data_IF_907249511653
#
_entry.id   IF_907249511653
#
_cell.length_a   1.000
_cell.length_b   1.000
_cell.length_c   1.000
_cell.angle_alpha   90.00
_cell.angle_beta   90.00
_cell.angle_gamma   90.00
#
_symmetry.space_group_name_H-M   'P 1'
#
loop_
_entity.id
_entity.type
_entity.pdbx_description
1 polymer ?
#
# COMPACT_ATOMS: atom_id res chain seq x y z
N UNK A 1 8.92 16.85 -5.72
CA UNK A 1 7.08 16.77 -5.07
C UNK A 1 6.36 16.36 -5.88
N UNK A 2 5.38 16.17 -7.19
CA UNK A 2 4.81 15.50 -7.96
C UNK A 2 4.98 14.14 -7.52
N UNK A 3 6.27 13.42 -8.07
CA UNK A 3 6.61 12.01 -8.20
C UNK A 3 6.70 11.37 -6.61
N UNK A 4 6.79 11.81 -5.68
CA UNK A 4 6.24 11.18 -4.46
C UNK A 4 4.57 11.22 -4.12
N UNK A 5 3.90 11.94 -5.06
CA UNK A 5 2.84 12.30 -4.90
C UNK A 5 1.93 10.80 -5.65
N UNK A 6 2.47 10.95 -7.39
CA UNK A 6 2.50 9.62 -8.09
C UNK A 6 2.77 8.17 -7.23
N UNK A 7 3.83 8.10 -6.59
CA UNK A 7 4.20 7.13 -5.48
C UNK A 7 3.20 6.79 -4.84
N UNK A 8 2.64 7.85 -4.26
CA UNK A 8 1.73 7.42 -2.72
C UNK A 8 0.48 7.06 -3.62
N UNK A 9 -0.44 7.75 -4.57
CA UNK A 9 -1.18 7.05 -5.59
C UNK A 9 -1.25 5.95 -6.22
N UNK A 10 -0.15 5.40 -6.69
CA UNK A 10 0.31 4.08 -7.16
C UNK A 10 0.03 2.95 -5.84
N UNK A 11 0.36 3.38 -4.45
CA UNK A 11 0.49 2.25 -3.60
C UNK A 11 -0.95 2.41 -3.33
N UNK A 12 -2.24 3.22 -3.07
CA UNK A 12 -3.41 3.25 -3.38
C UNK A 12 -4.22 2.48 -4.40
N UNK A 13 -3.71 3.16 -5.36
CA UNK A 13 -4.40 2.26 -6.33
C UNK A 13 -3.98 0.57 -6.63
N UNK A 14 -2.86 0.42 -6.11
CA UNK A 14 -2.82 -1.17 -5.62
C UNK A 14 -3.57 -1.69 -5.03
N UNK A 15 -3.76 -1.39 -4.01
CA UNK A 15 -4.70 -1.86 -2.58
C UNK A 15 -5.93 -1.81 -3.05
N UNK A 16 -6.45 -0.42 -3.97
CA UNK A 16 -7.82 -0.38 -4.14
C UNK A 16 -7.72 -1.83 -5.36
N UNK A 17 -7.43 -2.20 -6.28
CA UNK A 17 -6.97 -3.16 -7.19
C UNK A 17 -6.89 -4.99 -6.51
N UNK A 18 -5.92 -4.94 -5.79
CA UNK A 18 -5.83 -5.89 -4.50
C UNK A 18 -7.19 -6.57 -4.04
N UNK A 19 -8.02 -5.38 -3.49
CA UNK A 19 -9.00 -5.62 -3.00
C UNK A 19 -10.26 -6.27 -3.73
N UNK A 20 -10.13 -5.54 -5.36
CA UNK A 20 -11.18 -5.91 -6.47
C UNK A 20 -10.72 -7.53 -6.35
N UNK A 21 -9.41 -7.74 -6.92
CA UNK A 21 -9.49 -9.09 -7.35
C UNK A 21 -9.99 -9.96 -6.24
N UNK A 22 -9.55 -9.67 -4.98
CA UNK A 22 -10.10 -10.76 -3.27
C UNK A 22 -11.38 -10.47 -3.51
N UNK A 23 -12.32 -9.46 -3.61
CA UNK A 23 -13.60 -9.30 -4.11
C UNK A 23 -14.59 -10.43 -4.90
N UNK A 24 -13.57 -10.40 -6.32
CA UNK A 24 -14.17 -11.43 -7.00
C UNK A 24 -13.81 -12.80 -6.99
N UNK A 25 -12.67 -13.35 -6.59
CA UNK A 25 -12.17 -14.57 -6.10
C UNK A 25 -13.17 -15.11 -4.92
N UNK A 26 -13.15 -14.18 -3.77
CA UNK A 26 -13.36 -15.26 -3.04
C UNK A 26 -14.78 -14.80 -2.38
N UNK A 27 -15.48 -15.34 -1.75
CA UNK A 27 -16.84 -16.18 -2.01
C UNK A 27 -17.37 -15.82 -0.64
N UNK A 28 -16.48 -15.53 0.35
CA UNK A 28 -17.19 -15.43 1.97
C UNK A 28 -16.45 -13.83 2.28
N UNK A 29 -16.92 -13.37 3.43
CA UNK A 29 -16.85 -12.10 4.15
C UNK A 29 -15.60 -10.98 3.86
N UNK A 30 -16.24 -10.81 2.59
CA UNK A 30 -15.49 -9.47 1.93
C UNK A 30 -15.79 -8.55 2.07
N UNK A 31 -17.28 -8.17 2.84
CA UNK A 31 -17.57 -6.78 2.82
C UNK A 31 -17.15 -5.68 4.15
N UNK A 32 -16.52 -6.59 5.41
CA UNK A 32 -16.32 -5.41 6.44
C UNK A 32 -14.78 -5.63 5.76
N UNK A 33 -13.85 -6.07 5.72
CA UNK A 33 -12.79 -6.12 5.00
C UNK A 33 -12.93 -5.12 3.61
N UNK A 34 -13.64 -4.87 3.28
CA UNK A 34 -13.54 -3.98 1.86
C UNK A 34 -14.10 -2.84 2.52
N UNK A 35 -14.75 -3.11 3.18
CA UNK A 35 -15.33 -1.44 3.93
C UNK A 35 -14.33 -0.26 4.91
N UNK A 36 -13.61 -1.46 5.77
CA UNK A 36 -12.26 -0.50 6.52
C UNK A 36 -10.91 -0.17 5.25
N UNK A 37 -11.40 -0.77 4.64
CA UNK A 37 -10.18 -0.70 3.05
C UNK A 37 -10.52 0.72 2.56
N UNK A 38 -11.70 0.67 2.55
CA UNK A 38 -12.23 1.98 1.51
C UNK A 38 -12.39 3.20 2.46
N UNK A 39 -12.72 3.11 3.23
CA UNK A 39 -12.18 4.41 4.46
C UNK A 39 -10.67 4.79 4.62
N UNK A 40 -9.80 3.28 4.64
CA UNK A 40 -8.86 3.89 4.53
C UNK A 40 -8.14 4.44 3.36
N UNK A 41 -8.51 4.05 1.81
CA UNK A 41 -8.18 4.61 1.38
C UNK A 41 -8.66 6.40 0.99
N UNK A 42 -9.95 6.23 1.49
CA UNK A 42 -10.76 7.27 1.18
C UNK A 42 -9.81 8.48 2.19
N UNK A 43 -9.52 8.48 3.00
CA UNK A 43 -8.49 9.13 4.12
C UNK A 43 -7.38 9.27 3.79
N UNK A 44 -6.39 8.45 3.04
CA UNK A 44 -4.75 8.65 2.54
C UNK A 44 -5.07 9.28 1.81
N UNK A 45 -6.31 8.72 0.75
CA UNK A 45 -6.34 9.88 -0.64
C UNK A 45 -6.58 11.39 -0.46
N UNK A 46 -7.33 11.63 0.38
CA UNK A 46 -7.36 12.88 1.61
C UNK A 46 -6.08 13.17 1.21
N UNK A 47 -5.30 13.03 2.32
CA UNK A 47 -3.94 13.41 3.14
C UNK A 47 -2.93 13.46 2.06
N UNK A 48 -2.93 12.38 0.80
CA UNK A 48 -2.58 12.43 -0.37
C UNK A 48 -2.17 14.32 -1.36
N UNK A 49 -3.83 14.84 -1.19
CA UNK A 49 -4.24 15.78 -1.98
C UNK A 49 -3.54 16.66 -1.02
N UNK A 50 -3.65 16.88 0.40
CA UNK A 50 -3.12 18.09 1.22
C UNK A 50 -1.80 18.35 1.05
N UNK A 51 -1.21 17.02 1.20
CA UNK A 51 0.52 16.91 0.78
C UNK A 51 1.09 18.01 -0.04
N UNK A 52 0.06 18.20 -0.73
CA UNK A 52 0.77 19.88 -2.02
C UNK A 52 0.29 20.84 -1.13
N UNK A 53 -0.43 21.30 -0.34
CA UNK A 53 -0.30 22.17 0.83
C UNK A 53 1.06 22.92 1.61
N UNK A 54 1.95 21.73 1.51
CA UNK A 54 3.39 22.40 2.75
C UNK A 54 3.32 21.56 4.26
N UNK A 55 1.78 20.94 4.71
CA UNK A 55 1.95 20.74 5.94
C UNK A 55 2.56 19.97 6.44
N UNK A 56 3.24 20.10 7.66
CA UNK A 56 4.74 19.17 8.27
C UNK A 56 4.07 18.01 8.86
N UNK A 57 3.00 18.51 9.61
CA UNK A 57 1.77 17.18 10.40
C UNK A 57 1.10 15.75 9.04
N UNK A 58 1.00 16.55 8.11
CA UNK A 58 0.53 15.86 6.86
C UNK A 58 1.58 14.26 6.70
N UNK A 59 2.87 14.83 6.04
CA UNK A 59 4.33 14.20 6.02
C UNK A 59 4.06 13.02 7.57
N UNK A 60 4.17 13.28 8.95
CA UNK A 60 4.19 12.55 9.61
C UNK A 60 2.61 11.07 9.43
N UNK A 61 2.12 11.88 8.87
CA UNK A 61 0.44 11.00 9.48
C UNK A 61 0.69 10.01 7.71
N UNK A 62 1.28 10.43 6.91
CA UNK A 62 0.93 9.49 5.25
C UNK A 62 2.28 8.71 6.00
N UNK A 63 3.49 8.78 6.78
CA UNK A 63 4.45 7.49 7.14
C UNK A 63 4.18 7.02 8.32
N UNK A 64 3.07 7.23 8.97
CA UNK A 64 2.42 6.39 9.71
C UNK A 64 1.84 5.22 9.45
N UNK A 65 0.46 6.11 8.64
CA UNK A 65 -0.79 5.32 8.01
C UNK A 65 -0.30 4.44 6.96
N UNK A 66 0.70 4.65 5.77
CA UNK A 66 0.97 4.34 4.56
C UNK A 66 2.37 3.92 4.92
N UNK A 67 3.64 4.44 5.32
CA UNK A 67 4.76 3.71 5.70
C UNK A 67 4.81 2.21 6.67
N UNK A 68 4.05 2.60 7.51
CA UNK A 68 3.95 1.78 8.76
C UNK A 68 2.78 1.16 8.81
N UNK A 69 1.46 1.48 8.87
CA UNK A 69 0.34 0.63 9.03
C UNK A 69 0.05 0.20 7.55
N UNK A 70 0.35 0.56 7.05
CA UNK A 70 0.24 0.11 5.23
C UNK A 70 1.19 -1.18 5.01
N UNK A 71 2.19 -1.05 5.21
CA UNK A 71 3.11 -1.85 4.71
C UNK A 71 2.93 -3.32 6.26
N UNK A 72 2.57 -2.85 7.29
CA UNK A 72 2.38 -4.18 8.39
C UNK A 72 1.62 -5.01 8.24
N UNK A 73 0.51 -4.31 6.85
CA UNK A 73 -0.96 -5.44 6.74
C UNK A 73 -0.10 -5.96 5.49
N UNK A 74 0.50 -5.53 4.93
CA UNK A 74 1.07 -6.67 3.67
C UNK A 74 2.36 -7.59 4.03
N UNK A 75 2.73 -7.25 5.09
CA UNK A 75 4.03 -8.29 5.24
C UNK A 75 3.40 -9.14 6.70
N UNK A 76 2.56 -8.67 7.63
CA UNK A 76 2.32 -9.68 8.45
C UNK A 76 1.32 -10.70 8.17
N UNK A 77 0.97 -11.34 6.99
CA UNK A 77 0.16 -12.37 6.34
C UNK A 77 1.27 -13.44 6.09
N UNK A 78 1.73 -12.67 5.00
CA UNK A 78 2.99 -13.38 4.66
C UNK A 78 4.11 -14.25 5.82
N UNK A 79 4.43 -13.37 6.56
CA UNK A 79 5.54 -13.56 7.47
C UNK A 79 5.00 -15.02 8.47
N UNK A 80 3.68 -14.80 8.71
CA UNK A 80 2.59 -15.55 9.85
C UNK A 80 2.52 -16.95 9.21
N UNK A 81 1.85 -17.05 7.62
CA UNK A 81 2.04 -18.21 6.49
C UNK A 81 3.83 -18.92 6.70
N UNK A 82 5.03 -18.20 6.61
CA UNK A 82 6.35 -18.65 6.60
C UNK A 82 6.36 -19.23 7.87
N UNK A 83 5.72 -18.79 9.24
CA UNK A 83 6.21 -19.26 10.32
C UNK A 83 5.14 -20.64 10.68
N UNK A 84 4.44 -20.39 9.62
CA UNK A 84 3.38 -21.56 10.14
C UNK A 84 3.90 -22.84 8.76
N UNK A 85 4.83 -22.83 8.30
CA UNK A 85 5.69 -23.67 7.39
C UNK A 85 5.63 -23.51 5.84
N UNK A 86 5.10 -22.21 5.43
CA UNK A 86 5.05 -22.12 4.17
C UNK A 86 5.90 -22.22 3.42
N UNK A 87 5.58 -22.81 2.21
CA UNK A 87 7.09 -23.05 1.08
C UNK A 87 6.32 -22.43 0.11
N UNK A 88 7.12 -20.66 -0.74
CA UNK A 88 7.54 -19.71 -1.35
C UNK A 88 7.39 -20.19 -2.59
N UNK A 89 8.70 -20.98 -2.68
CA UNK A 89 8.70 -21.56 -4.38
C UNK A 89 7.62 -22.83 -4.59
N UNK A 90 7.45 -23.34 -4.17
CA UNK A 90 6.02 -24.12 -4.44
C UNK A 90 4.83 -23.83 -4.35
N UNK A 91 4.52 -22.32 -3.67
CA UNK A 91 2.92 -21.61 -3.99
C UNK A 91 3.43 -20.73 -5.33
N UNK A 92 4.92 -20.24 -5.97
CA UNK A 92 4.51 -19.63 -7.05
C UNK A 92 4.40 -20.84 -8.15
N UNK A 93 5.03 -21.72 -7.93
CA UNK A 93 5.04 -22.79 -9.18
C UNK A 93 3.65 -23.09 -9.08
N UNK A 94 2.85 -22.85 -8.29
CA UNK A 94 1.35 -23.92 -8.38
C UNK A 94 0.44 -22.11 -8.47
N UNK A 95 0.60 -21.19 -8.45
CA UNK A 95 0.42 -19.84 -8.39
C UNK A 95 -0.65 -19.79 -9.85
N UNK A 96 -1.92 -19.55 -9.72
CA UNK A 96 -2.69 -19.17 -10.76
C UNK A 96 -2.22 -17.55 -11.14
N UNK A 97 -3.80 -17.13 -12.33
CA UNK A 97 -3.20 -16.20 -12.50
C UNK A 97 -3.82 -14.87 -11.60
N UNK A 98 -4.59 -14.68 -11.16
CA UNK A 98 -5.07 -14.27 -9.95
C UNK A 98 -4.00 -13.65 -8.93
N UNK A 99 -3.39 -15.38 -8.21
CA UNK A 99 -2.51 -15.51 -7.94
C UNK A 99 -1.51 -14.40 -7.74
N UNK A 100 -0.54 -14.20 -9.23
CA UNK A 100 0.69 -13.66 -9.85
C UNK A 100 0.15 -12.25 -9.91
N UNK A 101 -1.16 -11.88 -10.13
CA UNK A 101 -1.79 -10.77 -10.01
C UNK A 101 -1.21 -9.51 -8.70
N UNK A 102 -1.98 -10.42 -7.34
CA UNK A 102 -2.15 -10.26 -6.34
C UNK A 102 -0.16 -9.88 -5.87
N UNK A 103 0.53 -10.86 -6.16
CA UNK A 103 2.15 -10.48 -6.02
C UNK A 103 2.30 -9.71 -6.25
N UNK A 104 1.84 -9.35 -7.32
CA UNK A 104 2.74 -8.16 -8.79
C UNK A 104 2.30 -6.98 -7.91
N UNK A 105 0.77 -6.64 -7.59
CA UNK A 105 0.44 -5.71 -7.02
C UNK A 105 1.12 -5.30 -5.62
N UNK A 106 1.08 -6.67 -4.72
CA UNK A 106 1.71 -6.26 -3.48
C UNK A 106 3.04 -5.51 -4.01
N UNK A 107 3.99 -5.92 -4.62
CA UNK A 107 5.01 -5.82 -4.59
C UNK A 107 5.45 -4.44 -5.47
N UNK A 108 4.65 -3.99 -6.12
CA UNK A 108 4.07 -2.32 -6.72
C UNK A 108 3.99 -1.94 -5.63
N UNK A 109 2.96 -2.30 -4.55
CA UNK A 109 2.58 -1.37 -3.91
C UNK A 109 4.07 -0.79 -2.36
N UNK A 110 4.94 -1.97 -2.63
CA UNK A 110 5.58 -1.99 -1.40
C UNK A 110 6.90 -0.78 -2.29
N UNK A 111 7.04 -1.19 -3.04
CA UNK A 111 7.88 -0.35 -4.26
C UNK A 111 7.53 1.58 -4.17
N UNK A 112 6.36 1.39 -4.42
CA UNK A 112 5.82 2.96 -4.05
C UNK A 112 5.66 3.57 -3.14
N UNK A 113 5.03 2.87 -2.09
CA UNK A 113 5.13 3.17 -0.40
C UNK A 113 7.28 3.48 0.11
N UNK A 114 8.17 2.76 -0.16
CA UNK A 114 9.19 3.29 -0.26
C UNK A 114 10.08 4.47 -1.24
N UNK A 115 9.39 4.21 -2.24
CA UNK A 115 9.58 5.60 -2.98
C UNK A 115 8.77 7.01 -2.73
N UNK A 116 7.66 6.60 -2.57
CA UNK A 116 7.19 7.62 -1.79
C UNK A 116 7.41 8.52 -0.21
N UNK A 117 7.98 7.67 0.50
CA UNK A 117 8.88 7.81 1.80
C UNK A 117 10.11 8.89 1.44
N UNK A 118 11.23 8.27 0.35
CA UNK A 118 12.14 8.98 -0.12
C UNK A 118 12.53 9.98 -0.83
N UNK A 119 11.56 10.19 -1.76
CA UNK A 119 10.90 11.39 -2.31
C UNK A 119 10.40 12.55 -1.18
N UNK A 120 9.43 12.15 -0.12
CA UNK A 120 8.71 12.86 0.72
C UNK A 120 9.83 13.90 1.13
N UNK A 121 11.16 12.81 1.74
CA UNK A 121 12.07 13.30 3.17
C UNK A 121 13.71 13.70 2.20
N UNK A 122 13.63 14.06 0.79
CA UNK A 122 14.49 14.26 0.06
C UNK A 122 14.62 15.73 0.58
N UNK A 123 15.98 16.33 -0.05
CA UNK A 123 16.41 17.57 0.27
C UNK A 123 16.13 18.46 0.21
N UNK A 124 15.43 18.55 -1.55
CA UNK A 124 14.39 19.00 -2.44
C UNK A 124 13.02 19.31 -1.58
N UNK A 125 12.42 18.60 -1.32
CA UNK A 125 11.37 18.34 -0.78
C UNK A 125 10.69 19.03 0.95
N UNK A 126 12.25 18.50 1.37
CA UNK A 126 12.47 19.57 2.58
C UNK A 126 12.32 20.58 2.47
N UNK A 127 13.17 21.42 1.37
CA UNK A 127 13.12 23.28 0.94
C UNK A 127 11.39 23.01 0.95
N UNK A 128 10.82 22.89 0.22
CA UNK A 128 9.03 23.15 -0.37
C UNK A 128 8.22 23.06 1.34
N UNK A 129 8.63 22.11 2.64
CA UNK A 129 8.14 22.15 3.44
C UNK A 129 8.56 22.98 4.75
N UNK A 130 9.49 23.58 4.92
CA UNK A 130 10.09 24.70 5.52
C UNK A 130 9.59 26.14 5.44
#
# INVERSE_FOLDING_TARGET
>A
MRWSVWCWLTAVACGVLESVVHALTDAEDVAVQLSIRAVVYVLVTSLILRLRRGQRWIRLALTVLLGVVGMASLLVEPISWLRAGGAPLAFLAAADAATWLVVALRVIHVAAVLGGLALMYSPTANRFFK
#
